data_IF_975716854640
#
_entry.id   IF_975716854640
#
_cell.length_a   1.000
_cell.length_b   1.000
_cell.length_c   1.000
_cell.angle_alpha   90.00
_cell.angle_beta   90.00
_cell.angle_gamma   90.00
#
_symmetry.space_group_name_H-M   'P 1'
#
loop_
_entity.id
_entity.type
_entity.pdbx_description
1 polymer ?
#
# COMPACT_ATOMS: atom_id res chain seq x y z
N UNK A 1 -22.71 11.53 -29.14
CA UNK A 1 -21.45 10.87 -29.69
C UNK A 1 -20.46 11.43 -29.17
N UNK A 2 -19.10 10.59 -28.23
CA UNK A 2 -18.18 11.11 -28.03
C UNK A 2 -17.20 11.66 -29.20
N UNK A 3 -16.73 12.61 -28.84
CA UNK A 3 -16.07 13.17 -30.29
C UNK A 3 -14.16 12.79 -29.77
N UNK A 4 -14.36 12.20 -28.87
CA UNK A 4 -12.79 11.56 -28.69
C UNK A 4 -13.05 10.34 -27.32
N UNK A 5 -12.00 9.64 -27.34
CA UNK A 5 -11.61 8.84 -26.13
C UNK A 5 -10.36 8.71 -26.01
N UNK A 6 -10.25 8.76 -24.76
CA UNK A 6 -8.91 8.01 -23.49
C UNK A 6 -9.02 7.14 -22.70
N UNK A 7 -8.08 6.44 -22.56
CA UNK A 7 -8.25 5.30 -21.82
C UNK A 7 -6.99 5.06 -20.78
N UNK A 8 -6.88 5.41 -19.49
CA UNK A 8 -5.96 5.32 -18.41
C UNK A 8 -4.94 3.72 -18.77
N UNK A 9 -3.70 3.91 -18.23
CA UNK A 9 -3.36 2.77 -17.70
C UNK A 9 -3.86 1.54 -17.02
N UNK A 10 -4.28 0.25 -17.05
CA UNK A 10 -5.01 -0.47 -15.85
C UNK A 10 -4.98 0.01 -14.48
N UNK A 11 -6.09 -0.47 -13.99
CA UNK A 11 -5.60 -0.37 -12.50
C UNK A 11 -4.30 -0.77 -11.68
N UNK A 12 -3.90 -1.70 -11.43
CA UNK A 12 -3.03 -2.30 -11.13
C UNK A 12 -1.58 -1.63 -11.35
N UNK A 13 -1.37 -1.18 -12.35
CA UNK A 13 -0.25 -0.30 -12.86
C UNK A 13 -0.46 1.07 -12.24
N UNK A 14 -1.71 1.75 -12.00
CA UNK A 14 -1.80 3.38 -11.58
C UNK A 14 -1.72 3.13 -10.14
N UNK A 15 -1.85 1.39 -9.34
CA UNK A 15 -1.77 1.03 -7.79
C UNK A 15 0.02 1.26 -7.58
N UNK A 16 0.60 0.39 -8.49
CA UNK A 16 2.25 -0.01 -8.57
C UNK A 16 3.08 1.53 -9.00
N UNK A 17 2.02 2.55 -9.30
CA UNK A 17 2.85 3.55 -9.55
C UNK A 17 3.08 4.62 -8.06
N UNK A 18 1.46 4.40 -7.67
CA UNK A 18 0.90 5.11 -5.98
C UNK A 18 2.49 4.55 -5.19
N UNK A 19 2.59 3.05 -5.08
CA UNK A 19 2.92 2.80 -4.38
C UNK A 19 4.55 3.18 -3.93
N UNK A 20 4.78 2.78 -5.40
CA UNK A 20 6.82 3.33 -5.80
C UNK A 20 7.21 4.72 -5.55
N UNK A 21 6.46 5.33 -6.10
CA UNK A 21 6.77 6.81 -6.03
C UNK A 21 5.96 7.48 -4.65
N UNK A 22 5.44 6.68 -3.57
CA UNK A 22 4.62 6.97 -2.59
C UNK A 22 3.49 8.24 -2.59
N UNK A 23 2.85 8.31 -3.83
CA UNK A 23 1.91 9.26 -4.07
C UNK A 23 0.83 9.48 -3.36
N UNK A 24 0.51 10.16 -2.72
CA UNK A 24 -0.11 10.58 -1.64
C UNK A 24 -1.44 11.14 -2.19
N UNK A 25 -1.47 11.73 -3.18
CA UNK A 25 -2.83 12.11 -3.87
C UNK A 25 -3.41 10.61 -4.71
N UNK A 26 -3.27 10.10 -5.06
CA UNK A 26 -3.02 8.46 -5.87
C UNK A 26 -3.78 7.71 -4.40
N UNK A 27 -3.04 7.78 -3.22
CA UNK A 27 -3.69 7.05 -1.93
C UNK A 27 -4.67 7.65 -1.66
N UNK A 28 -5.24 8.93 -1.46
CA UNK A 28 -6.34 9.61 -1.48
C UNK A 28 -7.24 9.06 -2.01
N UNK A 29 -7.37 9.10 -3.32
CA UNK A 29 -7.91 8.58 -4.52
C UNK A 29 -8.30 7.09 -4.10
N UNK A 30 -7.52 6.37 -4.37
CA UNK A 30 -7.83 4.73 -4.01
C UNK A 30 -8.98 4.96 -3.03
N UNK A 31 -8.62 5.58 -1.64
CA UNK A 31 -9.31 5.39 -0.29
C UNK A 31 -11.05 6.20 -1.05
N UNK A 32 -11.23 7.10 -1.33
CA UNK A 32 -12.03 7.91 -1.84
C UNK A 32 -13.33 7.06 -2.99
N UNK A 33 -12.39 6.02 -3.66
CA UNK A 33 -12.73 5.31 -4.47
C UNK A 33 -13.70 3.80 -3.70
N UNK A 34 -12.85 3.70 -2.63
CA UNK A 34 -13.24 2.20 -1.89
C UNK A 34 -14.76 2.53 -0.87
N UNK A 35 -14.46 3.52 -0.55
CA UNK A 35 -16.12 4.75 -0.05
C UNK A 35 -17.20 4.69 -1.02
N UNK A 36 -16.65 4.71 -2.02
CA UNK A 36 -17.49 5.00 -3.13
C UNK A 36 -18.23 3.79 -3.61
N UNK A 37 -17.65 2.74 -3.92
CA UNK A 37 -17.49 1.55 -4.02
C UNK A 37 -18.83 0.95 -2.87
N UNK A 38 -18.77 1.04 -1.98
CA UNK A 38 -19.16 0.73 -0.41
C UNK A 38 -20.65 1.88 -0.27
N UNK A 39 -20.65 3.09 -1.13
CA UNK A 39 -21.35 3.75 -0.96
C UNK A 39 -21.92 4.71 0.68
N UNK A 40 -20.52 4.87 1.15
CA UNK A 40 -20.14 5.30 2.62
C UNK A 40 -20.35 6.80 2.51
N UNK A 41 -20.18 7.48 1.84
CA UNK A 41 -20.36 8.88 1.78
C UNK A 41 -19.47 9.56 1.26
N UNK A 42 -18.88 10.77 1.74
CA UNK A 42 -18.11 11.52 0.46
C UNK A 42 -17.59 12.79 1.74
N UNK A 43 -16.76 12.49 1.97
CA UNK A 43 -15.81 12.99 3.21
C UNK A 43 -14.53 11.55 3.46
N UNK A 44 -13.65 12.59 3.78
CA UNK A 44 -11.69 11.75 4.63
C UNK A 44 -12.32 10.85 5.32
N UNK A 45 -13.57 11.08 6.27
CA UNK A 45 -13.65 10.17 7.37
C UNK A 45 -14.10 9.12 6.55
N UNK A 46 -15.00 9.01 6.31
CA UNK A 46 -15.83 7.56 5.26
C UNK A 46 -15.19 6.97 4.27
N UNK A 47 -13.74 7.71 3.82
CA UNK A 47 -12.34 7.12 3.03
C UNK A 47 -12.27 6.13 3.96
N UNK A 48 -11.61 7.00 5.18
CA UNK A 48 -10.63 5.91 6.17
C UNK A 48 -11.63 5.10 6.53
N UNK A 49 -12.63 5.11 6.93
CA UNK A 49 -13.67 4.04 7.72
C UNK A 49 -13.69 3.14 6.59
N UNK A 50 -14.29 3.23 5.61
CA UNK A 50 -14.39 2.37 4.09
C UNK A 50 -13.56 1.55 3.94
N UNK A 51 -11.95 1.78 4.09
CA UNK A 51 -10.61 1.50 3.97
C UNK A 51 -10.97 0.46 5.11
N UNK A 52 -11.04 0.73 6.48
CA UNK A 52 -10.69 0.05 7.35
C UNK A 52 -11.79 -1.01 7.55
N UNK A 53 -13.49 -0.72 7.34
CA UNK A 53 -13.97 -1.87 7.16
C UNK A 53 -13.59 -3.00 6.59
N UNK A 54 -12.78 -2.99 4.75
CA UNK A 54 -12.60 -3.42 3.60
C UNK A 54 -12.27 -4.85 4.32
N UNK A 55 -10.80 -3.77 5.12
CA UNK A 55 -9.47 -4.70 5.53
C UNK A 55 -10.05 -5.96 6.62
N UNK A 56 -11.26 -5.39 7.59
CA UNK A 56 -12.06 -6.01 8.73
C UNK A 56 -12.68 -7.17 7.82
N UNK A 57 -13.35 -7.24 7.00
CA UNK A 57 -13.97 -7.83 6.03
C UNK A 57 -13.10 -8.80 5.65
N UNK A 58 -11.84 -8.60 4.94
CA UNK A 58 -11.07 -9.59 4.50
C UNK A 58 -9.80 -10.27 5.51
N UNK A 59 -10.76 -10.12 7.09
CA UNK A 59 -9.50 -10.97 7.97
C UNK A 59 -8.59 -10.30 8.93
N UNK A 60 -8.23 -9.29 8.52
CA UNK A 60 -7.35 -8.63 8.69
C UNK A 60 -7.70 -7.79 10.42
N UNK A 61 -6.94 -7.76 11.05
CA UNK A 61 -6.76 -7.03 12.77
C UNK A 61 -6.98 -5.49 12.38
N UNK A 62 -7.82 -5.10 12.82
CA UNK A 62 -8.28 -2.71 12.66
C UNK A 62 -8.05 -2.77 13.76
N UNK A 63 -7.99 -3.55 15.06
CA UNK A 63 -8.11 -2.89 16.55
C UNK A 63 -6.71 -1.80 16.84
N UNK A 64 -5.72 -2.02 16.14
CA UNK A 64 -4.92 -1.25 16.58
C UNK A 64 -4.60 -0.43 15.49
N UNK A 65 -5.67 0.11 14.36
CA UNK A 65 -5.50 0.83 13.11
C UNK A 65 -6.24 2.29 13.34
N UNK A 66 -5.79 3.32 13.34
CA UNK A 66 -6.35 4.57 13.40
C UNK A 66 -5.92 5.64 12.19
N UNK A 67 -6.81 5.98 11.23
CA UNK A 67 -6.71 6.53 9.78
C UNK A 67 -6.85 7.84 10.05
N UNK A 68 -5.80 8.88 9.93
CA UNK A 68 -6.49 9.99 9.81
C UNK A 68 -6.91 10.87 8.55
N UNK A 69 -6.04 9.96 7.55
CA UNK A 69 -6.28 10.43 5.72
C UNK A 69 -5.93 8.52 5.18
N UNK A 70 -6.21 8.68 3.78
CA UNK A 70 -5.43 7.54 3.44
C UNK A 70 -4.15 7.46 2.67
N UNK A 71 -3.49 8.46 2.91
CA UNK A 71 -2.07 8.89 2.19
C UNK A 71 -0.75 8.49 3.01
N UNK A 72 -1.48 8.89 5.03
CA UNK A 72 -0.61 8.49 5.42
C UNK A 72 0.09 10.16 6.38
N UNK A 73 -0.11 10.70 5.60
CA UNK A 73 0.42 12.56 5.32
C UNK A 73 0.10 13.12 6.35
N UNK A 74 -1.35 12.95 6.76
CA UNK A 74 -1.99 13.88 8.02
C UNK A 74 -1.56 13.04 9.60
N UNK A 75 -1.31 14.07 10.14
CA UNK A 75 -1.13 13.70 11.57
C UNK A 75 -1.93 12.69 12.79
N UNK A 76 -1.44 11.93 12.96
CA UNK A 76 -2.71 10.85 14.15
C UNK A 76 -3.21 9.71 13.74
N UNK A 77 -2.55 9.54 12.25
CA UNK A 77 -2.88 7.83 11.79
C UNK A 77 -1.38 7.30 12.69
N UNK A 78 -2.24 5.75 13.35
CA UNK A 78 -1.68 5.01 13.76
C UNK A 78 -1.95 3.37 12.89
N UNK A 79 -1.02 2.39 13.67
CA UNK A 79 -1.01 1.62 12.97
C UNK A 79 -0.07 0.27 13.10
N UNK A 80 -0.80 -0.96 13.85
CA UNK A 80 -0.09 -2.14 14.26
C UNK A 80 0.70 -3.18 14.22
N UNK A 81 1.63 -3.35 14.33
CA UNK A 81 3.10 -4.36 13.42
C UNK A 81 1.68 -5.47 12.81
N UNK A 82 1.04 -5.76 13.71
CA UNK A 82 0.26 -7.20 13.08
C UNK A 82 -0.74 -7.09 12.39
N UNK A 83 -1.01 -5.46 12.19
CA UNK A 83 -2.15 -5.11 11.22
C UNK A 83 -1.18 -5.04 9.61
N UNK A 84 0.07 -4.31 10.06
CA UNK A 84 0.89 -4.40 8.90
C UNK A 84 1.31 -5.90 8.13
N UNK A 85 1.59 -6.77 8.88
CA UNK A 85 2.49 -8.16 8.60
C UNK A 85 0.51 -8.81 7.88
N UNK A 86 -0.26 -8.80 8.22
CA UNK A 86 -1.52 -9.69 8.00
C UNK A 86 -1.93 -8.89 6.82
N UNK A 87 -1.30 -7.66 6.63
CA UNK A 87 -1.55 -7.14 5.20
C UNK A 87 -1.10 -7.70 4.12
N UNK A 88 0.42 -7.62 4.69
CA UNK A 88 1.80 -8.34 3.97
C UNK A 88 1.26 -9.20 3.13
N UNK A 89 1.30 -10.64 4.35
CA UNK A 89 0.45 -11.80 4.17
C UNK A 89 -0.62 -11.95 3.03
N UNK A 90 -2.01 -11.01 3.49
CA UNK A 90 -2.74 -11.15 2.36
C UNK A 90 -2.61 -11.04 1.18
N UNK A 91 -1.43 -9.68 0.54
CA UNK A 91 -1.17 -9.37 -0.56
C UNK A 91 -0.29 -10.60 -1.29
N UNK A 92 0.58 -10.98 -0.55
CA UNK A 92 1.29 -12.64 -0.82
C UNK A 92 0.11 -13.60 -1.43
N UNK A 93 -0.93 -13.83 -0.57
CA UNK A 93 -2.01 -14.83 -1.11
C UNK A 93 -3.01 -15.09 -1.93
N UNK A 94 -3.43 -13.72 -2.26
CA UNK A 94 -4.67 -13.56 -2.49
C UNK A 94 -4.47 -12.72 -4.13
N UNK A 95 -4.65 -13.81 -5.35
CA UNK A 95 -4.59 -13.18 -6.64
C UNK A 95 -4.30 -11.91 -6.97
N UNK A 96 -5.73 -11.05 -7.11
CA UNK A 96 -5.35 -9.35 -7.54
C UNK A 96 -4.14 -8.84 -6.38
N UNK A 97 -3.89 -9.32 -5.77
CA UNK A 97 -3.22 -8.75 -4.20
C UNK A 97 -2.38 -8.75 -4.36
N UNK A 98 -1.61 -9.75 -5.24
CA UNK A 98 -0.52 -9.60 -5.92
C UNK A 98 0.16 -8.18 -6.22
N UNK A 99 -0.93 -7.66 -6.63
CA UNK A 99 -0.74 -6.62 -7.80
C UNK A 99 0.19 -5.54 -7.16
N UNK A 100 -0.60 -5.34 -5.88
CA UNK A 100 0.02 -4.21 -4.50
C UNK A 100 1.08 -5.16 -4.12
N UNK A 101 2.40 -6.15 -3.77
CA UNK A 101 3.22 -6.73 -3.59
C UNK A 101 4.04 -6.00 -4.96
N UNK A 102 3.79 -6.39 -6.14
CA UNK A 102 4.61 -6.35 -7.03
C UNK A 102 4.46 -4.97 -6.72
N UNK A 103 3.78 -3.82 -6.67
CA UNK A 103 4.11 -2.44 -6.80
C UNK A 103 5.09 -1.85 -5.86
N UNK A 104 5.18 -2.32 -4.92
CA UNK A 104 6.12 -2.34 -4.04
C UNK A 104 7.48 -1.89 -3.93
N UNK A 105 8.20 -0.91 -3.58
CA UNK A 105 9.51 -0.73 -3.64
C UNK A 105 11.25 -1.64 -3.56
N UNK A 106 11.73 -1.95 -4.29
CA UNK A 106 12.90 -2.59 -4.43
C UNK A 106 13.93 -1.76 -3.92
N UNK A 107 14.84 -2.37 -2.75
CA UNK A 107 15.99 -1.41 -2.41
C UNK A 107 16.75 -1.66 -3.40
N UNK A 108 17.59 -0.99 -3.65
CA UNK A 108 18.99 -1.21 -4.87
C UNK A 108 18.21 -1.24 -6.41
N UNK A 109 16.94 -0.62 -6.50
CA UNK A 109 16.69 -0.65 -7.78
C UNK A 109 15.53 0.06 -8.21
N UNK A 110 14.52 0.38 -7.29
CA UNK A 110 13.24 1.08 -7.95
C UNK A 110 12.59 1.89 -6.92
N UNK A 111 11.78 2.71 -7.04
CA UNK A 111 10.93 3.30 -5.75
C UNK A 111 11.97 4.35 -4.71
N UNK A 112 11.03 4.37 -3.87
CA UNK A 112 11.51 5.23 -2.51
C UNK A 112 12.37 4.57 -1.40
N UNK A 113 12.47 3.01 -1.88
CA UNK A 113 13.84 2.71 -1.46
C UNK A 113 15.04 2.81 -1.85
N UNK A 114 15.12 2.65 -3.07
CA UNK A 114 16.20 2.72 -4.17
C UNK A 114 17.21 2.86 -3.81
N UNK A 115 17.70 3.86 -2.80
CA UNK A 115 19.12 4.17 -2.44
C UNK A 115 19.35 3.62 -0.92
N UNK A 116 18.49 2.45 -0.54
CA UNK A 116 18.27 1.97 0.82
C UNK A 116 19.03 0.34 0.38
N UNK A 117 19.94 -0.15 1.64
CA UNK A 117 19.99 -0.96 1.37
C UNK A 117 20.82 -1.98 -0.12
N UNK A 118 22.01 -1.12 -0.08
CA UNK A 118 22.23 -1.55 -1.62
C UNK A 118 23.35 -2.38 -1.96
N UNK A 119 23.97 -3.48 -0.83
CA UNK A 119 25.15 -4.00 -1.45
C UNK A 119 24.74 -5.26 -0.62
N UNK A 120 24.95 -6.47 -1.52
CA UNK A 120 25.22 -8.18 -1.24
C UNK A 120 24.22 -8.58 -2.27
N UNK A 121 24.21 -9.88 -2.02
CA UNK A 121 24.10 -11.01 -2.67
C UNK A 121 21.93 -10.81 -2.46
N UNK A 122 21.54 -9.83 -1.67
CA UNK A 122 20.43 -10.20 -1.07
C UNK A 122 19.51 -8.99 -1.96
N UNK A 123 20.29 -8.36 -3.42
CA UNK A 123 19.68 -7.07 -4.22
C UNK A 123 18.42 -7.68 -4.50
N UNK A 124 17.24 -6.93 -4.52
CA UNK A 124 15.75 -7.72 -5.66
C UNK A 124 15.46 -8.42 -4.60
N UNK A 125 15.64 -9.50 -3.21
CA UNK A 125 14.76 -9.68 -2.66
C UNK A 125 13.83 -9.18 -1.60
N UNK A 126 14.20 -7.81 -1.49
CA UNK A 126 12.79 -7.01 -1.04
C UNK A 126 11.62 -6.42 -1.83
N UNK A 127 10.71 -6.52 -1.00
CA UNK A 127 9.68 -5.47 -1.55
C UNK A 127 8.44 -4.50 -0.49
N UNK A 128 9.39 -3.75 -0.25
CA UNK A 128 9.17 -2.75 0.66
C UNK A 128 8.27 -1.55 0.11
N UNK A 129 7.39 -1.47 1.44
CA UNK A 129 6.81 0.58 1.27
C UNK A 129 7.38 1.02 3.15
N UNK A 130 7.91 2.35 1.90
CA UNK A 130 8.92 3.21 3.09
C UNK A 130 7.84 4.85 3.74
N UNK A 131 8.00 4.73 4.75
CA UNK A 131 7.09 6.18 5.42
C UNK A 131 8.06 7.03 6.25
N UNK A 132 8.34 8.31 5.63
CA UNK A 132 9.36 8.86 6.22
C UNK A 132 8.39 10.25 6.46
N UNK A 133 8.04 11.16 7.74
CA UNK A 133 7.72 12.25 8.23
C UNK A 133 8.72 13.09 9.01
N UNK A 134 8.41 14.20 9.83
CA UNK A 134 9.61 14.72 10.53
C UNK A 134 9.56 13.81 11.98
N UNK A 135 8.80 12.87 12.31
CA UNK A 135 9.07 12.33 13.48
C UNK A 135 8.38 10.89 13.68
N UNK A 136 8.50 10.78 12.09
CA UNK A 136 8.13 9.02 11.56
C UNK A 136 8.71 8.59 10.56
N UNK A 137 9.57 7.66 10.91
CA UNK A 137 10.08 6.68 10.26
C UNK A 137 9.30 5.20 10.12
N UNK A 138 9.14 4.40 9.13
CA UNK A 138 8.37 3.40 8.59
C UNK A 138 8.64 2.11 8.04
N UNK A 139 9.30 1.13 7.94
CA UNK A 139 9.39 0.28 6.80
C UNK A 139 8.15 -1.00 7.42
N UNK A 140 7.30 -1.31 5.66
CA UNK A 140 6.67 -2.39 5.72
C UNK A 140 7.31 -3.66 4.76
N UNK A 141 6.78 -4.56 4.56
CA UNK A 141 6.92 -5.55 3.31
C UNK A 141 7.92 -6.74 3.45
N UNK A 142 7.83 -7.31 2.45
CA UNK A 142 8.22 -8.83 2.04
C UNK A 142 9.71 -9.11 1.69
N UNK A 143 10.14 -10.08 2.21
CA UNK A 143 11.52 -10.76 1.63
C UNK A 143 11.09 -12.15 1.15
N UNK A 144 11.59 -11.93 0.45
CA UNK A 144 11.91 -13.63 -0.83
C UNK A 144 13.16 -13.92 -0.12
N UNK A 145 12.92 -15.48 0.44
CA UNK A 145 14.15 -16.12 1.03
C UNK A 145 14.70 -16.77 -0.42
N UNK A 146 15.68 -17.02 -0.49
CA UNK A 146 17.23 -17.97 -1.49
C UNK A 146 16.12 -19.48 -1.76
N UNK A 147 16.23 -19.94 -0.71
CA UNK A 147 15.85 -21.24 -0.35
C UNK A 147 14.19 -21.67 -0.51
N UNK A 148 13.63 -20.80 -0.73
CA UNK A 148 12.16 -20.77 -1.19
C UNK A 148 11.35 -20.11 0.44
N UNK A 149 10.23 -19.78 -0.53
CA UNK A 149 9.31 -19.22 0.74
C UNK A 149 9.45 -17.51 1.20
N UNK A 150 8.24 -16.41 1.49
CA UNK A 150 8.36 -15.41 1.73
C UNK A 150 8.18 -14.98 3.25
N UNK A 151 8.73 -14.07 4.01
CA UNK A 151 8.54 -13.81 5.05
C UNK A 151 8.09 -12.14 5.04
N UNK A 152 7.39 -11.39 6.20
CA UNK A 152 6.40 -10.17 6.08
C UNK A 152 7.34 -9.38 7.13
#
# INVERSE_FOLDING_TARGET
SALASVSSAPLNEVMAFMLRHSDNTLAQLFGRLTALKRQAGNSIKTDTQAVADTLAEQGIDTSGLQMADCSGLTPGSKVSVTTLIEMQERNLTAGIATAAAEGLSIPGLVGTARNRIVTGPDNGLFRVKTGSLDAVTSLAGNVSRVKGGVLS
#
